data_IF_674272413199
#
_entry.id   IF_674272413199
#
_cell.length_a   1.000
_cell.length_b   1.000
_cell.length_c   1.000
_cell.angle_alpha   90.00
_cell.angle_beta   90.00
_cell.angle_gamma   90.00
#
_symmetry.space_group_name_H-M   'P 1'
#
loop_
_entity.id
_entity.type
_entity.pdbx_description
1 polymer ?
#
# COMPACT_ATOMS: atom_id res chain seq x y z
N UNK A 1 -82.81 -11.01 -14.92
CA UNK A 1 -82.58 -10.23 -15.04
C UNK A 1 -81.23 -9.83 -14.20
N UNK A 2 -80.09 -9.16 -14.34
CA UNK A 2 -79.26 -8.15 -13.89
C UNK A 2 -77.65 -9.45 -13.69
N UNK A 3 -77.06 -9.46 -14.74
CA UNK A 3 -75.89 -9.73 -14.72
C UNK A 3 -74.33 -9.53 -13.80
N UNK A 4 -74.05 -9.97 -13.31
CA UNK A 4 -72.86 -9.65 -12.57
C UNK A 4 -71.75 -10.09 -12.82
N UNK A 5 -70.94 -9.30 -13.89
CA UNK A 5 -69.42 -10.06 -14.31
C UNK A 5 -68.36 -9.92 -13.37
N UNK A 6 -67.58 -10.82 -12.54
CA UNK A 6 -66.33 -10.99 -11.70
C UNK A 6 -65.30 -10.52 -12.82
N UNK A 7 -64.49 -9.45 -12.11
CA UNK A 7 -63.58 -9.32 -12.75
C UNK A 7 -62.01 -10.13 -12.26
N UNK A 8 -61.61 -10.97 -12.38
CA UNK A 8 -60.34 -11.51 -11.98
C UNK A 8 -59.38 -11.02 -12.07
N UNK A 9 -59.09 -10.06 -11.08
CA UNK A 9 -57.66 -9.33 -10.76
C UNK A 9 -56.49 -10.27 -11.29
N UNK A 10 -55.57 -10.24 -12.21
CA UNK A 10 -54.42 -10.75 -11.73
C UNK A 10 -53.54 -10.63 -10.81
N UNK A 11 -53.09 -10.93 -9.78
CA UNK A 11 -51.74 -10.22 -8.96
C UNK A 11 -50.45 -11.08 -10.08
N UNK A 12 -49.85 -9.88 -10.85
CA UNK A 12 -47.98 -10.23 -11.28
C UNK A 12 -47.53 -10.22 -9.80
N UNK A 13 -46.68 -11.32 -9.54
CA UNK A 13 -45.40 -11.45 -8.50
C UNK A 13 -44.34 -10.63 -9.13
N UNK A 14 -43.85 -9.64 -9.35
CA UNK A 14 -42.78 -8.83 -9.60
C UNK A 14 -41.51 -9.30 -8.32
N UNK A 15 -41.09 -10.58 -8.69
CA UNK A 15 -39.88 -10.92 -7.84
C UNK A 15 -38.75 -9.85 -8.92
N UNK A 16 -38.56 -8.90 -7.65
CA UNK A 16 -37.50 -8.10 -7.15
C UNK A 16 -35.99 -9.08 -7.38
N UNK A 17 -35.25 -9.26 -7.53
CA UNK A 17 -33.96 -9.36 -8.33
C UNK A 17 -33.06 -8.70 -6.74
N UNK A 18 -32.94 -9.25 -5.99
CA UNK A 18 -31.80 -8.24 -4.95
C UNK A 18 -30.52 -8.69 -6.03
N UNK A 19 -30.12 -7.91 -6.55
CA UNK A 19 -28.44 -7.26 -7.04
C UNK A 19 -27.87 -7.59 -5.95
N UNK A 20 -27.33 -8.25 -5.16
CA UNK A 20 -25.98 -8.18 -4.34
C UNK A 20 -24.86 -7.23 -5.20
N UNK A 21 -25.11 -6.19 -4.81
CA UNK A 21 -24.04 -5.11 -5.08
C UNK A 21 -22.64 -5.68 -4.63
N UNK A 22 -21.98 -5.97 -4.76
CA UNK A 22 -20.67 -6.70 -3.71
C UNK A 22 -19.87 -5.50 -4.22
N UNK A 23 -19.92 -5.02 -2.75
CA UNK A 23 -19.14 -3.46 -2.24
C UNK A 23 -17.86 -4.12 -2.66
N UNK A 24 -16.92 -4.05 -3.63
CA UNK A 24 -15.78 -4.21 -3.53
C UNK A 24 -14.77 -3.06 -2.22
N UNK A 25 -14.06 -4.03 -1.31
CA UNK A 25 -13.78 -3.35 -0.45
C UNK A 25 -12.37 -2.47 -0.79
N UNK A 26 -13.08 -1.15 -0.73
CA UNK A 26 -12.08 -0.11 -1.32
C UNK A 26 -10.92 -0.22 0.04
N UNK A 27 -9.51 -0.28 -0.59
CA UNK A 27 -8.69 -0.48 0.30
C UNK A 27 -8.50 1.32 0.67
N UNK A 28 -8.63 1.19 1.74
CA UNK A 28 -8.88 2.87 1.97
C UNK A 28 -7.12 3.53 2.07
N UNK A 29 -7.01 4.22 1.32
CA UNK A 29 -6.07 4.61 1.33
C UNK A 29 -6.36 6.12 1.78
N UNK A 30 -6.44 6.35 3.35
CA UNK A 30 -6.00 7.44 4.11
C UNK A 30 -4.59 8.35 3.63
N UNK A 31 -5.15 9.93 3.86
CA UNK A 31 -4.52 10.33 3.42
C UNK A 31 -3.28 10.61 4.42
N UNK A 32 -2.65 9.80 4.91
CA UNK A 32 -0.95 9.41 5.43
C UNK A 32 -0.62 10.73 4.93
N UNK A 33 0.10 11.36 5.64
CA UNK A 33 1.22 12.53 5.20
C UNK A 33 2.67 11.71 4.91
N UNK A 34 2.36 12.19 3.34
CA UNK A 34 3.78 11.54 2.21
C UNK A 34 5.02 12.50 3.03
N UNK A 35 5.63 11.78 3.66
CA UNK A 35 7.15 11.92 4.07
C UNK A 35 7.67 11.75 2.51
N UNK A 36 8.01 12.89 1.89
CA UNK A 36 8.80 12.23 0.79
C UNK A 36 10.50 12.64 1.12
N UNK A 37 10.93 11.74 1.30
CA UNK A 37 12.51 11.77 1.48
C UNK A 37 12.98 11.26 0.11
N UNK A 38 13.88 11.76 -0.13
CA UNK A 38 15.01 11.23 -1.45
C UNK A 38 15.58 9.84 -1.87
N UNK A 39 14.63 9.28 -1.66
CA UNK A 39 13.94 7.21 -2.05
C UNK A 39 12.63 6.81 -1.67
N UNK A 40 11.69 8.04 -1.74
CA UNK A 40 10.24 7.58 -1.43
C UNK A 40 9.70 7.02 -2.30
N UNK A 41 9.31 7.18 -3.78
CA UNK A 41 8.79 6.74 -4.65
C UNK A 41 8.95 4.95 -4.73
N UNK A 42 9.90 4.91 -4.67
CA UNK A 42 10.81 3.35 -5.72
C UNK A 42 11.16 2.29 -4.69
N UNK A 43 10.28 2.67 -2.83
CA UNK A 43 10.36 1.38 -2.47
C UNK A 43 8.90 -0.06 -2.09
N UNK A 44 9.72 -1.06 -1.97
CA UNK A 44 8.30 -1.78 -2.30
C UNK A 44 7.75 -2.05 -1.46
N UNK A 45 6.94 -1.12 -0.56
CA UNK A 45 6.02 -0.86 0.53
C UNK A 45 4.96 0.02 -0.25
N UNK A 46 5.59 0.76 -1.41
CA UNK A 46 4.78 1.84 -1.87
C UNK A 46 4.15 0.74 -3.21
N UNK A 47 5.25 0.09 -3.45
CA UNK A 47 4.79 -0.45 -4.78
C UNK A 47 3.53 -1.60 -5.11
N UNK A 48 3.39 -2.24 -3.37
CA UNK A 48 2.81 -3.99 -2.97
C UNK A 48 1.51 -3.15 -3.16
N UNK A 49 0.60 -2.23 -2.69
CA UNK A 49 -0.63 -2.47 -2.90
C UNK A 49 -1.07 -1.67 -4.06
N UNK A 50 -0.04 -1.63 -4.90
CA UNK A 50 -0.45 -1.10 -6.45
C UNK A 50 -0.47 -2.66 -7.69
N UNK A 51 0.56 -3.32 -6.68
CA UNK A 51 0.80 -4.39 -7.58
C UNK A 51 -0.26 -5.43 -7.22
N UNK A 52 -0.93 -5.63 -5.95
CA UNK A 52 -1.59 -6.31 -5.45
C UNK A 52 -3.34 -5.87 -6.08
N UNK A 53 -3.35 -4.71 -6.14
CA UNK A 53 -4.84 -4.27 -6.93
C UNK A 53 -4.33 -4.32 -8.65
N UNK A 54 -3.45 -5.05 -9.19
CA UNK A 54 -3.01 -5.80 -10.59
C UNK A 54 -3.52 -7.30 -10.57
N UNK A 55 -2.95 -7.82 -9.47
CA UNK A 55 -3.32 -9.07 -9.28
C UNK A 55 -4.46 -10.11 -9.23
N UNK A 56 -5.84 -8.93 -9.13
CA UNK A 56 -6.90 -9.35 -9.16
C UNK A 56 -7.49 -10.51 -8.67
N UNK A 57 -6.99 -10.17 -7.35
CA UNK A 57 -7.60 -11.25 -5.90
C UNK A 57 -8.77 -11.58 -5.88
N UNK A 58 -8.91 -13.44 -5.78
CA UNK A 58 -10.67 -13.74 -5.29
C UNK A 58 -10.64 -13.27 -3.68
N UNK A 59 -12.07 -13.26 -3.50
CA UNK A 59 -12.42 -12.74 -2.62
C UNK A 59 -11.43 -13.07 -0.69
N UNK A 60 -10.93 -14.69 -0.95
CA UNK A 60 -10.44 -15.26 -0.36
C UNK A 60 -9.11 -15.04 -0.21
N UNK A 61 -8.38 -14.79 -1.34
CA UNK A 61 -7.06 -14.38 -1.06
C UNK A 61 -7.12 -13.17 -0.58
N UNK A 62 -8.06 -11.90 -0.79
CA UNK A 62 -8.29 -10.75 -0.32
C UNK A 62 -8.34 -10.62 1.09
N UNK A 63 -9.22 -11.59 1.62
CA UNK A 63 -9.02 -11.63 3.30
C UNK A 63 -7.95 -12.26 3.86
N UNK A 64 -6.78 -13.26 3.14
CA UNK A 64 -6.08 -13.81 4.06
C UNK A 64 -4.84 -12.51 3.82
N UNK A 65 -4.79 -11.70 2.82
CA UNK A 65 -3.87 -10.05 2.57
C UNK A 65 -4.33 -9.13 3.35
N UNK A 66 -5.51 -8.80 4.00
CA UNK A 66 -5.77 -8.34 4.61
C UNK A 66 -4.96 -8.72 6.21
N UNK A 67 -5.17 -10.24 6.59
CA UNK A 67 -5.00 -10.62 7.90
C UNK A 67 -3.61 -10.35 7.94
N UNK A 68 -2.75 -10.55 6.97
CA UNK A 68 -1.06 -10.56 7.17
C UNK A 68 -1.20 -9.63 6.99
N UNK A 69 -1.35 -8.31 6.42
CA UNK A 69 -1.77 -6.81 6.93
C UNK A 69 -1.80 -6.27 8.20
N UNK A 70 -2.91 -7.24 8.65
CA UNK A 70 -3.39 -6.52 9.71
C UNK A 70 -2.16 -7.16 10.94
N UNK A 71 -1.77 -8.06 11.03
CA UNK A 71 -1.23 -8.81 11.73
C UNK A 71 0.23 -8.24 11.97
N UNK A 72 0.73 -7.62 10.80
CA UNK A 72 1.83 -6.90 10.55
C UNK A 72 1.72 -5.69 11.05
N UNK A 73 0.80 -4.74 10.81
CA UNK A 73 0.50 -3.40 11.55
C UNK A 73 1.35 -2.83 12.83
N UNK A 74 0.99 -3.63 14.02
CA UNK A 74 1.21 -2.65 15.05
C UNK A 74 3.64 -3.18 14.93
N UNK A 75 3.83 -3.92 14.30
CA UNK A 75 4.91 -4.01 14.42
C UNK A 75 5.26 -2.88 13.31
N UNK A 76 5.12 -2.94 12.20
CA UNK A 76 4.99 -1.60 11.06
C UNK A 76 4.89 -0.32 12.06
N UNK A 77 4.03 0.03 12.62
CA UNK A 77 3.42 1.55 13.54
C UNK A 77 4.84 1.75 14.40
N UNK A 78 5.08 0.78 15.22
CA UNK A 78 6.40 0.58 16.09
C UNK A 78 7.54 1.35 15.38
N UNK A 79 8.00 0.79 14.56
CA UNK A 79 9.49 0.76 14.00
C UNK A 79 8.79 2.14 13.15
N UNK A 80 7.94 2.51 12.59
CA UNK A 80 7.75 4.07 11.86
C UNK A 80 7.47 5.33 12.87
N UNK A 81 7.79 5.22 14.12
CA UNK A 81 7.47 5.77 15.43
C UNK A 81 8.75 6.19 15.70
N UNK A 82 9.99 4.81 16.19
CA UNK A 82 11.24 4.79 16.20
C UNK A 82 11.71 5.47 15.17
N UNK A 83 11.87 5.13 14.45
CA UNK A 83 12.46 5.98 12.55
C UNK A 83 12.39 7.45 12.59
N UNK A 84 10.58 7.99 13.69
CA UNK A 84 10.62 9.67 13.64
C UNK A 84 11.22 10.06 14.84
N UNK A 85 11.38 9.10 15.59
CA UNK A 85 11.91 9.88 16.75
C UNK A 85 13.13 10.34 16.29
N UNK A 86 13.83 8.91 16.02
CA UNK A 86 15.51 9.07 15.73
C UNK A 86 15.61 10.08 15.00
N UNK A 87 14.95 10.90 13.40
CA UNK A 87 14.90 11.36 12.77
C UNK A 87 14.81 13.07 13.71
N UNK A 88 13.64 13.21 14.60
CA UNK A 88 13.84 14.27 15.23
C UNK A 88 14.79 14.60 15.99
N UNK A 89 15.30 13.61 17.04
CA UNK A 89 16.57 13.65 18.17
C UNK A 89 17.81 13.86 17.23
N UNK A 90 18.00 13.35 15.80
CA UNK A 90 18.81 13.41 14.50
C UNK A 90 19.00 15.58 14.48
N UNK A 91 18.04 15.79 14.40
CA UNK A 91 17.56 17.50 13.94
C UNK A 91 17.33 18.02 15.36
N UNK A 92 17.13 17.91 16.54
CA UNK A 92 17.31 18.65 17.69
C UNK A 92 19.11 18.78 18.19
N UNK A 93 19.88 17.44 17.70
CA UNK A 93 21.24 18.13 18.21
C UNK A 93 21.67 18.67 16.99
N UNK A 94 21.22 18.72 15.66
CA UNK A 94 22.15 19.12 14.75
C UNK A 94 21.69 20.70 14.76
N UNK A 95 20.72 21.32 15.12
CA UNK A 95 20.23 22.67 15.61
C UNK A 95 20.66 22.94 16.77
N UNK A 96 21.35 22.10 17.84
CA UNK A 96 21.62 22.70 19.33
C UNK A 96 22.36 23.74 19.09
N UNK A 97 22.39 24.52 19.86
CA UNK A 97 23.92 25.59 20.14
C UNK A 97 25.21 24.96 20.52
N UNK A 98 26.41 25.36 20.04
CA UNK A 98 27.39 24.87 20.40
C UNK A 98 28.07 24.20 19.13
N UNK A 99 29.44 23.49 19.12
CA UNK A 99 30.62 23.00 18.22
C UNK A 99 29.98 21.44 18.48
N UNK A 100 29.14 21.16 17.28
CA UNK A 100 29.10 19.82 16.89
C UNK A 100 29.98 19.29 16.00
N UNK A 101 30.59 17.97 16.53
CA UNK A 101 31.40 17.04 15.25
C UNK A 101 30.48 15.87 14.96
N UNK A 102 31.40 15.43 14.02
CA UNK A 102 30.14 14.23 13.70
C UNK A 102 30.06 12.75 13.93
N UNK A 103 31.30 12.86 15.12
CA UNK A 103 31.24 11.61 15.65
C UNK A 103 29.75 12.16 17.22
N UNK A 104 29.20 13.14 17.08
CA UNK A 104 27.99 13.46 18.12
C UNK A 104 26.98 13.00 17.76
N UNK A 105 26.72 12.63 16.30
CA UNK A 105 25.76 12.58 15.94
C UNK A 105 25.17 10.57 15.59
N UNK A 106 26.81 10.53 15.37
CA UNK A 106 26.77 8.99 15.47
C UNK A 106 25.80 7.82 16.23
N UNK A 107 25.21 8.44 17.03
CA UNK A 107 24.16 7.31 17.98
C UNK A 107 23.07 7.42 17.39
N UNK A 108 22.65 8.47 16.88
CA UNK A 108 21.44 8.98 16.23
C UNK A 108 21.66 8.24 14.61
N UNK A 109 22.53 8.25 14.12
CA UNK A 109 22.62 8.09 12.61
C UNK A 109 22.49 6.35 12.12
N UNK A 110 23.18 5.53 13.88
CA UNK A 110 23.46 4.08 14.31
C UNK A 110 21.75 4.01 14.65
N UNK A 111 20.85 4.62 15.02
CA UNK A 111 19.86 4.56 15.38
C UNK A 111 18.82 4.40 14.81
N UNK A 112 19.21 5.48 13.39
CA UNK A 112 17.97 5.76 11.82
C UNK A 112 18.60 4.50 11.21
N UNK A 113 19.50 4.13 10.83
CA UNK A 113 20.35 3.01 10.28
C UNK A 113 19.30 1.89 10.52
N UNK A 114 19.83 1.33 12.13
CA UNK A 114 19.08 0.17 12.66
C UNK A 114 17.30 0.14 12.31
N UNK A 115 16.87 1.03 12.71
CA UNK A 115 15.06 1.68 12.58
C UNK A 115 14.93 1.22 10.86
N UNK A 116 15.94 1.55 9.98
CA UNK A 116 15.70 1.59 8.54
C UNK A 116 15.75 -0.02 8.45
N UNK A 117 16.39 -0.79 8.48
CA UNK A 117 17.18 -1.71 8.37
C UNK A 117 16.00 -3.15 8.62
N UNK A 118 15.21 -2.96 10.07
CA UNK A 118 14.20 -3.43 10.64
C UNK A 118 12.79 -3.18 9.62
N UNK A 119 12.50 -1.79 9.04
CA UNK A 119 11.48 -2.14 8.45
C UNK A 119 11.22 -2.10 7.54
N UNK A 120 12.77 -2.16 6.70
CA UNK A 120 12.73 -2.73 5.38
C UNK A 120 13.00 -4.12 5.73
N UNK A 121 12.92 -5.05 6.67
CA UNK A 121 13.24 -6.61 6.55
C UNK A 121 11.53 -7.35 7.19
N UNK A 122 10.72 -6.16 7.31
CA UNK A 122 9.74 -6.31 8.36
C UNK A 122 8.73 -6.18 6.66
N UNK A 123 9.10 -5.37 5.66
CA UNK A 123 8.36 -5.01 4.81
C UNK A 123 8.99 -6.22 3.38
N UNK A 124 9.89 -6.70 3.75
CA UNK A 124 10.33 -8.25 2.75
C UNK A 124 9.54 -8.84 2.66
N UNK A 125 9.55 -9.09 4.54
CA UNK A 125 8.66 -10.91 4.98
C UNK A 125 7.28 -10.58 4.94
N UNK A 126 7.12 -9.74 5.05
CA UNK A 126 5.36 -9.15 4.39
C UNK A 126 5.17 -9.28 3.55
N UNK A 127 6.06 -9.04 2.10
CA UNK A 127 5.28 -9.27 0.68
C UNK A 127 6.17 -10.57 0.39
N UNK A 128 6.62 -10.80 1.14
CA UNK A 128 6.84 -13.12 1.05
C UNK A 128 5.79 -13.52 1.31
N UNK A 129 5.25 -13.16 2.76
CA UNK A 129 3.71 -13.75 3.42
C UNK A 129 2.70 -14.03 1.76
N UNK A 130 2.88 -12.23 1.66
CA UNK A 130 1.64 -11.84 0.42
C UNK A 130 1.71 -12.55 -0.74
N UNK A 131 3.26 -13.08 -1.38
CA UNK A 131 3.56 -13.72 -2.21
C UNK A 131 3.00 -15.34 -2.19
N UNK A 132 2.88 -15.87 -1.24
CA UNK A 132 2.86 -17.48 -0.81
C UNK A 132 0.95 -17.74 -1.40
N UNK A 133 0.08 -16.29 -1.21
CA UNK A 133 -1.29 -16.38 -1.44
C UNK A 133 -1.29 -15.95 -2.96
N UNK A 134 -0.65 -15.11 -3.44
CA UNK A 134 -0.69 -15.36 -5.16
C UNK A 134 -0.48 -16.65 -5.67
N UNK A 135 -1.40 -16.79 -7.14
CA UNK A 135 -1.12 -18.31 -8.37
C UNK A 135 -0.07 -17.45 -9.14
N UNK A 136 0.95 -18.19 -9.75
CA UNK A 136 2.09 -17.98 -10.48
C UNK A 136 1.41 -16.64 -11.64
N UNK A 137 0.11 -17.06 -11.80
CA UNK A 137 -0.35 -16.35 -13.53
C UNK A 137 -0.67 -14.91 -12.64
N UNK A 138 -0.80 -14.70 -11.37
CA UNK A 138 -1.14 -13.83 -10.59
C UNK A 138 0.18 -13.10 -10.87
N UNK A 139 1.48 -13.73 -10.24
CA UNK A 139 2.40 -13.18 -10.18
C UNK A 139 3.08 -13.20 -11.54
N UNK A 140 3.10 -13.42 -12.40
CA UNK A 140 3.74 -13.16 -13.91
C UNK A 140 2.74 -11.67 -14.36
N UNK A 141 1.46 -11.23 -13.94
CA UNK A 141 0.55 -10.57 -14.39
C UNK A 141 1.45 -8.87 -13.54
N UNK A 142 1.54 -9.17 -11.93
CA UNK A 142 2.38 -8.18 -11.34
C UNK A 142 3.55 -7.75 -12.14
N UNK A 143 4.53 -8.50 -12.07
CA UNK A 143 5.57 -8.60 -12.87
C UNK A 143 5.87 -7.69 -14.31
N UNK A 144 4.82 -8.04 -15.03
CA UNK A 144 4.41 -7.03 -16.29
C UNK A 144 4.07 -5.67 -16.24
N UNK A 145 3.04 -5.39 -14.78
CA UNK A 145 2.76 -3.88 -14.68
C UNK A 145 4.13 -3.72 -13.73
N UNK A 146 4.90 -4.59 -13.07
CA UNK A 146 6.27 -3.72 -12.68
C UNK A 146 7.05 -3.04 -13.56
N UNK A 147 7.35 -3.59 -14.49
CA UNK A 147 8.38 -3.91 -15.97
C UNK A 147 7.61 -2.75 -16.45
N UNK A 148 6.32 -2.65 -16.75
CA UNK A 148 6.13 -1.21 -17.53
C UNK A 148 5.77 -0.29 -16.79
N UNK A 149 5.58 -0.25 -15.83
CA UNK A 149 5.99 1.17 -13.98
C UNK A 149 7.41 1.63 -14.63
N UNK A 150 8.25 0.56 -14.13
CA UNK A 150 9.61 1.07 -14.55
C UNK A 150 10.16 1.87 -15.59
N UNK A 151 9.51 1.10 -16.92
CA UNK A 151 10.42 1.71 -18.40
C UNK A 151 9.30 3.13 -18.27
N UNK A 152 8.05 3.48 -17.45
CA UNK A 152 7.28 5.03 -17.95
C UNK A 152 8.42 5.50 -16.74
N UNK A 153 8.97 5.36 -15.75
CA UNK A 153 9.55 6.02 -14.94
C UNK A 153 11.29 6.29 -15.77
N UNK A 154 11.74 5.59 -16.28
CA UNK A 154 12.74 5.57 -17.16
C UNK A 154 12.47 6.45 -18.20
N UNK A 155 11.80 6.64 -18.85
CA UNK A 155 11.26 7.75 -19.56
C UNK A 155 10.84 8.81 -19.37
N UNK A 156 10.28 9.07 -18.33
CA UNK A 156 9.95 10.56 -17.21
C UNK A 156 11.27 11.22 -17.05
N UNK A 157 12.79 10.06 -16.32
CA UNK A 157 13.86 10.48 -16.03
C UNK A 157 14.44 10.90 -17.32
N UNK A 158 14.39 10.80 -18.53
CA UNK A 158 15.17 11.39 -19.78
C UNK A 158 14.24 12.28 -20.37
N UNK A 159 13.17 12.42 -20.19
CA UNK A 159 12.82 13.86 -20.37
C UNK A 159 13.00 15.34 -19.50
N UNK A 160 12.87 14.69 -18.55
CA UNK A 160 13.14 15.59 -16.91
C UNK A 160 15.23 15.64 -16.92
N UNK A 161 15.40 15.13 -17.69
CA UNK A 161 17.66 15.22 -17.84
C UNK A 161 17.56 16.74 -18.40
N UNK A 162 18.69 17.46 -17.75
CA UNK A 162 18.52 18.62 -18.62
C UNK A 162 19.06 18.35 -19.50
N UNK A 163 19.15 18.97 -21.04
CA UNK A 163 20.44 18.45 -21.92
C UNK A 163 21.99 19.12 -21.36
N UNK A 164 22.59 17.56 -21.43
CA UNK A 164 24.23 18.21 -21.35
C UNK A 164 24.48 18.75 -22.74
N UNK A 165 24.93 20.41 -22.42
CA UNK A 165 25.46 21.23 -23.34
C UNK A 165 26.93 20.90 -23.44
#
# INVERSE_FOLDING_TARGET
>A
MKKRTLILAAVATTTLGLATVHARPRFGMGPGPMMMGPGGMDGPAMMLPLLLRSANLTPEQEAQVQKIMADRRAQTRALVREMRAGQAALLDKLFAAGDLKANDLKPELDRLTRARAQLMDHAVTTALDIRKVLTPEQLARTAKIKDRMRALHDQMRELVAPEEE
#
